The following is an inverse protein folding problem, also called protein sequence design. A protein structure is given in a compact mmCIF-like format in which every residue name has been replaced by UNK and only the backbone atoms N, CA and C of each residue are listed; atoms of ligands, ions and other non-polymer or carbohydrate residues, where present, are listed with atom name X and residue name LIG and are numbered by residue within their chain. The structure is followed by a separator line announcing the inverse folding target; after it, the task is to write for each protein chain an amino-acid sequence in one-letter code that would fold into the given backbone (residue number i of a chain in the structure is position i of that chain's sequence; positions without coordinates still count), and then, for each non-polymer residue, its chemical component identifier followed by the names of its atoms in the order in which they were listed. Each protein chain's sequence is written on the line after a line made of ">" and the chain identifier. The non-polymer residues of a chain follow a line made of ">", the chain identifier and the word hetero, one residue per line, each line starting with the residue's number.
data_IF_964794833483
#
_entry.id   IF_964794833483
#
_cell.length_a   1.000
_cell.length_b   1.000
_cell.length_c   1.000
_cell.angle_alpha   90.00
_cell.angle_beta   90.00
_cell.angle_gamma   90.00
#
_symmetry.space_group_name_H-M   'P 1'
#
loop_
_entity.id
_entity.type
_entity.pdbx_description
1 polymer ?
#
# COMPACT_ATOMS: atom_id res chain seq x y z
N UNK A 1 4.38 -17.65 -5.60
CA UNK A 1 3.39 -17.12 -4.25
C UNK A 1 2.99 -16.43 -4.76
N UNK A 2 1.14 -16.13 -4.16
CA UNK A 2 0.55 -15.00 -4.22
C UNK A 2 0.06 -14.33 -2.90
N UNK A 3 0.21 -13.16 -2.81
CA UNK A 3 -0.59 -12.81 -1.46
C UNK A 3 -1.90 -11.71 -2.22
N UNK A 4 -2.91 -11.85 -1.15
CA UNK A 4 -3.77 -10.66 -1.45
C UNK A 4 -3.94 -10.36 -0.42
N UNK A 5 -3.50 -8.58 -0.53
CA UNK A 5 -3.74 -7.51 0.86
C UNK A 5 -4.68 -7.04 0.39
N UNK A 6 -5.87 -6.66 1.34
CA UNK A 6 -7.11 -5.92 1.11
C UNK A 6 -6.73 -3.93 1.12
N UNK A 7 -7.03 -3.15 0.71
CA UNK A 7 -6.69 -2.29 0.19
C UNK A 7 -6.72 -1.29 1.75
N UNK A 8 -8.05 -1.35 3.05
CA UNK A 8 -7.66 -1.19 3.81
C UNK A 8 -6.58 -1.89 5.34
N UNK A 9 -6.09 -3.10 4.81
CA UNK A 9 -4.56 -3.62 4.96
C UNK A 9 -3.16 -2.25 5.01
N UNK A 10 -3.49 -1.79 4.28
CA UNK A 10 -2.63 -1.01 3.60
C UNK A 10 -2.04 0.10 4.51
N UNK A 11 -1.33 0.36 5.48
CA UNK A 11 -0.75 1.62 6.07
C UNK A 11 0.18 2.44 5.30
N UNK A 12 -0.60 3.92 5.33
CA UNK A 12 0.46 4.68 4.29
C UNK A 12 0.98 5.90 5.54
N UNK A 13 2.25 5.68 5.98
CA UNK A 13 2.79 7.21 6.78
C UNK A 13 3.52 7.88 6.17
N UNK A 14 4.21 8.78 6.52
CA UNK A 14 5.65 9.52 6.73
C UNK A 14 6.96 8.31 6.79
N UNK A 15 7.63 8.88 6.40
CA UNK A 15 8.98 7.43 5.99
C UNK A 15 9.90 7.97 7.48
N UNK A 16 9.90 8.69 8.13
CA UNK A 16 10.41 9.39 9.50
C UNK A 16 9.40 8.55 10.71
N UNK A 17 7.86 8.26 10.71
CA UNK A 17 7.17 7.64 11.65
C UNK A 17 7.12 5.85 11.39
N UNK A 18 7.43 5.00 10.23
CA UNK A 18 7.79 4.16 9.53
C UNK A 18 8.09 3.33 10.73
N UNK A 19 7.71 2.59 10.52
CA UNK A 19 8.24 1.31 11.34
C UNK A 19 9.21 0.28 10.48
N UNK A 20 10.11 -0.64 10.98
CA UNK A 20 11.11 -0.98 10.14
C UNK A 20 10.84 -1.92 8.93
N UNK A 21 9.29 -2.49 9.46
CA UNK A 21 9.08 -3.57 8.08
C UNK A 21 8.51 -2.81 6.97
N UNK A 22 8.48 -1.39 7.77
CA UNK A 22 8.00 -0.90 6.15
C UNK A 22 8.89 -0.86 4.67
N UNK A 23 7.99 -0.66 3.68
CA UNK A 23 8.68 -0.63 2.67
C UNK A 23 8.56 0.93 1.77
N UNK A 24 9.65 1.31 1.11
CA UNK A 24 9.31 2.75 0.73
C UNK A 24 8.35 2.70 -0.65
N UNK A 25 7.53 3.13 -1.06
CA UNK A 25 6.38 3.72 -1.99
C UNK A 25 6.46 4.91 -2.46
N UNK A 26 6.03 5.30 -3.75
CA UNK A 26 5.89 6.80 -4.47
C UNK A 26 4.38 6.77 -4.71
N UNK A 27 3.63 7.82 -4.43
CA UNK A 27 2.33 8.14 -4.61
C UNK A 27 2.10 8.68 -6.30
N UNK A 28 1.09 7.29 -6.90
CA UNK A 28 1.01 7.60 -7.98
C UNK A 28 0.00 8.30 -8.33
N UNK A 29 -1.22 8.09 -8.15
CA UNK A 29 -2.24 8.22 -8.06
C UNK A 29 -3.34 8.66 -6.77
N UNK A 30 -4.57 9.82 -6.91
CA UNK A 30 -5.05 9.80 -5.24
C UNK A 30 -6.67 10.05 -5.97
N UNK A 31 -8.01 9.19 -5.41
CA UNK A 31 -8.95 9.32 -5.79
C UNK A 31 -9.63 9.38 -4.75
N UNK A 32 -10.13 10.96 -4.02
CA UNK A 32 -11.32 11.15 -3.42
C UNK A 32 -12.45 10.42 -3.17
N UNK A 33 -12.93 10.24 -1.92
CA UNK A 33 -14.55 9.48 -1.83
C UNK A 33 -14.88 10.36 -0.59
N UNK A 34 -15.22 11.64 -0.58
CA UNK A 34 -15.73 12.10 0.68
C UNK A 34 -14.54 12.05 1.75
N UNK A 35 -14.84 11.24 2.80
CA UNK A 35 -13.84 11.00 3.79
C UNK A 35 -12.68 10.11 3.41
N UNK A 36 -12.93 9.13 2.73
CA UNK A 36 -11.89 8.12 2.07
C UNK A 36 -11.08 8.60 0.82
N UNK A 37 -10.08 7.72 0.91
CA UNK A 37 -8.89 8.31 -0.52
C UNK A 37 -8.00 6.95 -0.36
N UNK A 38 -8.42 7.07 -2.12
CA UNK A 38 -7.62 5.57 -2.61
C UNK A 38 -6.36 5.95 -2.84
N UNK A 39 -5.69 5.47 -2.66
CA UNK A 39 -4.11 5.62 -3.27
C UNK A 39 -3.42 4.71 -4.03
N UNK A 40 -3.22 4.84 -4.81
CA UNK A 40 -2.25 4.01 -5.59
C UNK A 40 -0.82 4.11 -5.66
N UNK A 41 0.13 3.42 -5.03
CA UNK A 41 1.48 3.09 -4.66
C UNK A 41 1.84 2.54 -5.34
N UNK A 42 3.34 3.00 -6.22
CA UNK A 42 4.29 2.04 -6.67
C UNK A 42 5.46 1.89 -5.96
N UNK A 43 5.62 0.77 -5.49
CA UNK A 43 6.45 0.31 -4.65
C UNK A 43 8.02 0.07 -5.83
N UNK A 44 8.95 -0.03 -5.24
CA UNK A 44 10.45 0.12 -6.00
C UNK A 44 10.56 -0.95 -7.01
N UNK A 45 10.35 -1.61 -6.86
CA UNK A 45 10.45 -3.29 -7.53
C UNK A 45 9.11 -3.29 -9.21
N UNK A 46 8.42 -1.81 -8.93
CA UNK A 46 7.74 -1.79 -9.61
C UNK A 46 6.41 -2.39 -9.20
N UNK A 47 6.19 -3.42 -8.53
CA UNK A 47 4.73 -3.27 -7.67
C UNK A 47 3.96 -2.33 -7.86
N UNK A 48 2.41 -2.09 -8.23
CA UNK A 48 1.59 -1.08 -7.86
C UNK A 48 0.55 -1.84 -6.71
N UNK A 49 0.62 -1.18 -5.95
CA UNK A 49 -0.67 -1.46 -4.55
C UNK A 49 -1.52 -0.24 -4.26
N UNK A 50 -2.79 -0.97 -4.14
CA UNK A 50 -3.69 0.64 -3.47
C UNK A 50 -4.02 0.18 -1.83
N UNK A 51 -3.83 1.54 -1.22
CA UNK A 51 -4.23 1.74 -0.24
C UNK A 51 -5.43 2.41 -0.24
N UNK A 52 -6.56 2.45 0.85
CA UNK A 52 -7.66 2.83 1.36
C UNK A 52 -7.28 4.00 2.79
N UNK A 53 -7.18 5.40 2.66
CA UNK A 53 -6.84 6.16 3.80
C UNK A 53 -8.26 6.70 4.22
N UNK A 54 -8.93 6.29 5.42
CA UNK A 54 -9.74 6.65 6.32
C UNK A 54 -9.15 8.03 7.15
N UNK A 55 -10.17 9.20 6.85
CA UNK A 55 -9.50 10.59 7.55
C UNK A 55 -8.74 11.30 7.14
N UNK A 56 -8.33 10.98 5.97
CA UNK A 56 -7.38 11.55 5.25
C UNK A 56 -6.83 12.48 5.52
N UNK A 57 -5.81 13.08 6.46
CA UNK A 57 -5.46 14.22 7.20
C UNK A 57 -5.10 15.02 6.42
N UNK A 58 -3.44 15.08 6.43
CA UNK A 58 -2.67 16.07 5.44
C UNK A 58 -2.75 15.25 4.25
N UNK A 59 -3.18 15.61 2.99
CA UNK A 59 -3.17 15.28 1.52
C UNK A 59 -1.84 14.05 1.49
N UNK A 60 -1.65 13.56 0.80
CA UNK A 60 -0.25 12.97 0.27
C UNK A 60 -0.26 13.45 -1.26
N UNK A 61 0.57 14.25 -1.65
CA UNK A 61 0.66 14.48 -2.81
C UNK A 61 1.17 13.70 -3.88
N UNK A 62 0.95 13.33 -5.02
CA UNK A 62 1.59 12.89 -6.23
C UNK A 62 3.15 12.82 -6.81
N UNK A 63 3.79 11.73 -6.60
CA UNK A 63 5.22 11.93 -6.78
C UNK A 63 6.09 11.88 -4.70
N UNK A 64 5.25 12.19 -4.04
CA UNK A 64 5.80 12.27 -2.60
C UNK A 64 6.26 10.49 -1.91
N UNK A 65 7.22 10.15 -1.72
CA UNK A 65 7.97 9.05 -0.96
C UNK A 65 7.27 8.80 0.05
N UNK A 66 6.88 7.89 0.50
CA UNK A 66 5.76 7.52 1.74
C UNK A 66 6.60 5.84 2.12
N UNK A 67 6.19 5.31 3.37
CA UNK A 67 6.23 4.41 4.13
C UNK A 67 4.99 3.36 3.89
N UNK A 68 5.28 2.17 3.52
CA UNK A 68 3.88 0.96 3.23
C UNK A 68 4.41 -0.22 3.86
N UNK A 69 3.30 0.13 4.98
CA UNK A 69 3.23 -1.43 5.52
C UNK A 69 1.85 -1.95 5.92
N UNK A 70 2.32 -3.45 6.52
CA UNK A 70 0.76 -4.20 5.96
C UNK A 70 0.37 -3.96 7.58
N UNK A 71 -0.79 -3.68 7.72
CA UNK A 71 -1.34 -4.10 9.27
C UNK A 71 -2.32 -5.59 9.61
N UNK A 72 -1.86 -6.16 10.46
CA UNK A 72 -2.64 -7.83 10.22
C UNK A 72 -2.24 -8.49 9.66
N UNK A 73 -3.10 -9.60 9.72
CA UNK A 73 -2.86 -11.15 8.95
C UNK A 73 -2.84 -11.04 7.41
N UNK A 74 -1.83 -11.61 6.21
CA UNK A 74 -2.49 -11.40 5.03
C UNK A 74 -2.74 -12.74 4.58
N UNK A 75 -3.19 -12.75 3.46
CA UNK A 75 -3.79 -14.21 3.03
C UNK A 75 -2.44 -14.49 1.65
N UNK A 76 -1.95 -15.98 2.22
CA UNK A 76 -0.75 -15.95 0.70
C UNK A 76 -1.57 -17.31 -0.04
N UNK A 77 -0.98 -17.63 -1.02
CA UNK A 77 -1.05 -19.20 -1.45
C UNK A 77 0.26 -19.05 -2.38
N UNK A 78 0.44 -20.26 -2.16
CA UNK A 78 2.25 -20.82 -2.69
C UNK A 78 1.70 -20.45 -4.32
N UNK A 79 2.50 -21.20 -4.99
CA UNK A 79 2.51 -20.72 -6.36
C UNK A 79 2.30 -22.37 -6.82
N UNK A 80 1.26 -22.80 -7.31
CA UNK A 80 1.04 -23.63 -7.30
C UNK A 80 1.54 -23.97 -8.79
N UNK A 81 2.82 -25.29 -8.74
CA UNK A 81 3.69 -25.45 -10.32
C UNK A 81 2.60 -26.75 -10.86
N UNK A 82 2.01 -26.26 -11.24
CA UNK A 82 1.17 -27.78 -12.36
C UNK A 82 1.77 -28.47 -12.33
N UNK A 83 1.88 -29.84 -12.03
CA UNK A 83 2.35 -31.13 -12.38
C UNK A 83 1.38 -31.31 -13.56
N UNK A 84 2.55 -31.51 -14.65
CA UNK A 84 1.93 -31.14 -16.72
C UNK A 84 1.38 -32.83 -16.52
#
# INVERSE_FOLDING_TARGET
>A
MTVMLRPEQMGVTARDRAPDSAVTATVLHQDFYGHDAMITLGLTDGTRVTARILDAGKPLALGDDVAVHVRGVVRAWPRTVGSS
#
